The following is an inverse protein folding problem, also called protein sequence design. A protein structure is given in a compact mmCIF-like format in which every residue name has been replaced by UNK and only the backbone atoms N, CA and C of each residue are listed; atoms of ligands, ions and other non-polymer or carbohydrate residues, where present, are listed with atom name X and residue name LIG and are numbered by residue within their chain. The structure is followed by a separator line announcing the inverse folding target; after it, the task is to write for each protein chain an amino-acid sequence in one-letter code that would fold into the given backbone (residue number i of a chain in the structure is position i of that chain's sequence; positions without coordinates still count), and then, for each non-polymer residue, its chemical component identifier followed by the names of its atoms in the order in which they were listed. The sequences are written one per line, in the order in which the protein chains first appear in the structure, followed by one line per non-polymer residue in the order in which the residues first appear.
data_IF_970197855585
#
_entry.id   IF_970197855585
#
_cell.length_a   1.000
_cell.length_b   1.000
_cell.length_c   1.000
_cell.angle_alpha   90.00
_cell.angle_beta   90.00
_cell.angle_gamma   90.00
#
_symmetry.space_group_name_H-M   'P 1'
#
loop_
_entity.id
_entity.type
_entity.pdbx_description
1 polymer ?
#
# COMPACT_ATOMS: atom_id res chain seq x y z
N UNK A 1 26.45 -28.96 -43.70
CA UNK A 1 27.32 -28.29 -42.79
C UNK A 1 25.82 -27.82 -42.21
N UNK A 2 25.53 -27.58 -40.50
CA UNK A 2 25.36 -26.95 -39.85
C UNK A 2 23.78 -25.97 -39.92
N UNK A 3 22.83 -26.68 -39.53
CA UNK A 3 21.55 -26.50 -39.03
C UNK A 3 20.88 -26.92 -38.02
N UNK A 4 21.28 -28.36 -37.51
CA UNK A 4 20.80 -29.19 -36.19
C UNK A 4 21.27 -28.58 -34.98
N UNK A 5 22.21 -27.90 -34.75
CA UNK A 5 22.95 -27.38 -33.93
C UNK A 5 21.79 -26.29 -32.75
N UNK A 6 21.13 -25.59 -33.64
CA UNK A 6 20.70 -24.26 -32.63
C UNK A 6 18.85 -24.77 -32.18
N UNK A 7 18.29 -25.72 -32.77
CA UNK A 7 17.46 -26.39 -32.03
C UNK A 7 17.74 -26.82 -30.41
N UNK A 8 18.52 -27.68 -29.83
CA UNK A 8 18.93 -28.04 -28.78
C UNK A 8 19.31 -27.06 -27.58
N UNK A 9 19.95 -25.98 -27.58
CA UNK A 9 19.95 -24.62 -26.82
C UNK A 9 19.10 -24.14 -26.47
N UNK A 10 17.89 -24.34 -27.19
CA UNK A 10 16.53 -23.97 -26.32
C UNK A 10 16.13 -24.38 -25.40
N UNK A 11 16.08 -26.07 -24.98
CA UNK A 11 15.23 -26.53 -24.44
C UNK A 11 16.08 -27.15 -22.92
N UNK A 12 17.57 -26.41 -22.97
CA UNK A 12 18.30 -26.60 -21.51
C UNK A 12 18.28 -25.26 -21.00
N UNK A 13 17.57 -24.34 -21.30
CA UNK A 13 17.26 -23.23 -20.66
C UNK A 13 16.37 -23.01 -19.49
N UNK A 14 15.20 -23.91 -19.34
CA UNK A 14 13.98 -24.21 -18.63
C UNK A 14 14.19 -24.96 -17.07
N UNK A 15 15.44 -25.31 -16.98
CA UNK A 15 15.79 -26.06 -15.71
C UNK A 15 16.18 -25.41 -14.14
N UNK A 16 16.73 -23.98 -15.10
CA UNK A 16 17.05 -23.34 -13.23
C UNK A 16 16.59 -22.68 -12.59
N UNK A 17 14.93 -22.07 -13.11
CA UNK A 17 13.87 -21.43 -12.96
C UNK A 17 13.41 -22.07 -11.38
N UNK A 18 14.29 -22.87 -11.15
CA UNK A 18 13.19 -24.03 -9.28
C UNK A 18 14.43 -24.19 -8.31
N UNK A 19 16.22 -23.95 -8.79
CA UNK A 19 17.00 -24.21 -7.49
C UNK A 19 16.83 -22.89 -6.25
N UNK A 20 16.54 -23.52 -5.09
CA UNK A 20 16.55 -22.59 -3.96
C UNK A 20 18.10 -22.16 -4.07
N UNK A 21 18.36 -20.47 -3.93
CA UNK A 21 19.85 -20.04 -3.55
C UNK A 21 19.63 -20.65 -2.16
N UNK A 22 21.26 -20.54 -1.54
CA UNK A 22 21.66 -20.26 -0.46
C UNK A 22 21.66 -18.86 0.39
N UNK A 23 21.07 -18.89 1.55
CA UNK A 23 20.88 -17.21 1.91
C UNK A 23 21.95 -17.40 3.08
N UNK A 24 23.06 -16.52 2.42
CA UNK A 24 23.82 -15.76 3.54
C UNK A 24 23.23 -14.86 4.11
N UNK A 25 23.35 -14.68 5.31
CA UNK A 25 22.84 -13.47 6.44
C UNK A 25 24.03 -12.50 6.65
N UNK A 26 24.09 -11.16 5.56
CA UNK A 26 25.12 -10.15 5.91
C UNK A 26 25.12 -9.64 7.05
N UNK A 27 26.86 -9.85 8.01
CA UNK A 27 26.52 -8.70 9.11
C UNK A 27 26.52 -7.35 8.92
N UNK A 28 25.77 -6.76 10.00
CA UNK A 28 25.68 -5.34 9.84
C UNK A 28 26.91 -4.41 10.22
N UNK A 29 28.20 -4.22 9.56
CA UNK A 29 29.16 -2.94 10.16
C UNK A 29 29.15 -2.14 8.86
N UNK A 30 29.00 -1.04 9.13
CA UNK A 30 28.80 0.02 8.60
C UNK A 30 30.20 0.93 7.88
N UNK A 31 30.99 0.55 7.30
CA UNK A 31 32.13 1.56 7.03
C UNK A 31 31.54 1.76 5.53
N UNK A 32 31.13 2.32 5.10
CA UNK A 32 30.70 2.89 3.48
C UNK A 32 31.24 3.46 2.52
N UNK A 33 32.42 3.18 1.74
CA UNK A 33 32.91 4.09 0.36
C UNK A 33 32.28 4.50 0.03
N UNK A 34 32.22 5.72 -0.80
CA UNK A 34 31.00 6.17 -1.71
C UNK A 34 31.33 5.48 -2.89
N UNK A 35 32.36 4.39 -3.17
CA UNK A 35 32.36 3.57 -4.52
C UNK A 35 31.55 2.87 -4.36
N UNK A 36 31.14 2.30 -3.12
CA UNK A 36 30.17 1.40 -2.57
C UNK A 36 28.61 1.54 -2.79
N UNK A 37 28.44 2.92 -2.35
CA UNK A 37 27.00 3.79 -2.48
C UNK A 37 26.61 3.95 -4.30
N UNK A 38 27.67 4.50 -4.99
CA UNK A 38 27.55 4.98 -6.81
C UNK A 38 27.12 2.98 -6.78
N UNK A 39 27.57 2.13 -6.80
CA UNK A 39 27.09 0.76 -7.27
C UNK A 39 25.94 0.15 -6.57
N UNK A 40 25.39 0.80 -5.37
CA UNK A 40 24.64 0.20 -5.04
C UNK A 40 23.53 1.27 -5.87
N UNK A 41 23.61 2.32 -5.76
CA UNK A 41 22.40 3.08 -6.84
C UNK A 41 22.32 2.71 -8.56
N UNK A 42 23.95 2.06 -8.79
CA UNK A 42 23.60 1.16 -10.21
C UNK A 42 23.13 0.10 -10.70
N UNK A 43 23.15 -0.45 -9.30
CA UNK A 43 22.12 -2.05 -8.93
C UNK A 43 20.86 -1.83 -8.33
N UNK A 44 20.24 -0.76 -7.92
CA UNK A 44 19.21 -0.63 -7.88
C UNK A 44 18.18 0.12 -9.04
N UNK A 45 19.01 0.64 -10.12
CA UNK A 45 18.91 1.00 -11.65
C UNK A 45 18.61 0.07 -12.26
N UNK A 46 19.48 -1.13 -11.93
CA UNK A 46 19.32 -2.18 -13.28
C UNK A 46 18.14 -2.94 -12.68
N UNK A 47 17.67 -3.37 -11.32
CA UNK A 47 16.69 -4.00 -10.74
C UNK A 47 15.38 -3.10 -11.57
N UNK A 48 15.67 -1.91 -11.67
CA UNK A 48 14.43 -1.40 -11.99
C UNK A 48 13.96 -1.80 -13.77
N UNK A 49 15.50 -2.15 -14.74
CA UNK A 49 15.20 -2.11 -16.04
C UNK A 49 14.96 -3.63 -16.03
N UNK A 50 14.37 -4.87 -15.12
CA UNK A 50 14.19 -5.91 -15.28
C UNK A 50 12.69 -6.05 -14.99
N UNK A 51 12.24 -5.26 -14.67
CA UNK A 51 10.50 -5.15 -14.45
C UNK A 51 10.08 -5.31 -15.73
N UNK A 52 9.19 -6.30 -15.48
CA UNK A 52 8.35 -6.64 -16.66
C UNK A 52 7.11 -5.22 -16.71
N UNK A 53 7.54 -4.83 -17.77
CA UNK A 53 6.64 -3.51 -18.30
C UNK A 53 5.50 -3.25 -17.62
N UNK A 54 5.56 -2.56 -16.85
CA UNK A 54 3.62 -2.34 -16.18
C UNK A 54 3.21 -1.98 -17.12
N UNK A 55 2.59 -2.48 -17.66
CA UNK A 55 1.54 -2.32 -18.99
C UNK A 55 0.66 -1.32 -17.92
N UNK A 56 0.40 -0.56 -18.91
CA UNK A 56 -0.54 0.66 -18.61
C UNK A 56 -1.43 0.28 -18.09
N UNK A 57 -1.44 0.49 -16.42
CA UNK A 57 -3.00 -0.07 -15.76
C UNK A 57 -3.67 1.06 -15.67
N UNK A 58 -3.83 2.11 -16.44
CA UNK A 58 -4.57 3.33 -16.42
C UNK A 58 -6.06 2.57 -17.05
N UNK A 59 -6.10 1.33 -17.35
CA UNK A 59 -7.64 0.53 -17.36
C UNK A 59 -7.98 0.15 -16.18
N UNK A 60 -7.55 0.36 -15.17
CA UNK A 60 -7.80 -0.48 -14.12
C UNK A 60 -8.03 0.63 -12.72
N UNK A 61 -8.03 1.89 -13.21
CA UNK A 61 -8.49 3.16 -12.08
C UNK A 61 -9.69 3.48 -12.46
N UNK A 62 -11.00 3.66 -11.83
CA UNK A 62 -11.74 4.06 -11.76
C UNK A 62 -12.61 4.93 -10.55
N UNK A 63 -13.75 5.80 -10.63
CA UNK A 63 -14.14 5.98 -9.58
C UNK A 63 -14.30 4.82 -8.46
N UNK A 64 -14.96 4.31 -9.28
CA UNK A 64 -15.50 3.33 -8.24
C UNK A 64 -14.37 2.15 -7.70
N UNK A 65 -13.52 1.77 -8.03
CA UNK A 65 -11.98 1.73 -7.64
C UNK A 65 -11.23 2.41 -6.28
N UNK A 66 -11.56 3.96 -6.49
CA UNK A 66 -11.15 4.42 -5.65
C UNK A 66 -11.99 4.76 -4.30
N UNK A 67 -13.55 4.88 -4.56
CA UNK A 67 -14.55 4.59 -3.56
C UNK A 67 -14.23 3.48 -2.81
N UNK A 68 -14.00 2.98 -3.65
CA UNK A 68 -14.02 1.08 -2.39
C UNK A 68 -13.06 1.30 -1.94
N UNK A 69 -11.97 1.38 -2.11
CA UNK A 69 -10.09 2.05 -1.74
C UNK A 69 -10.45 2.68 0.15
N UNK A 70 -11.37 4.04 -0.81
CA UNK A 70 -11.70 4.96 0.34
C UNK A 70 -12.48 4.34 1.40
N UNK A 71 -13.88 3.88 0.81
CA UNK A 71 -14.52 2.78 2.10
C UNK A 71 -13.92 1.97 2.86
N UNK A 72 -13.04 1.10 2.42
CA UNK A 72 -12.31 -0.04 2.88
C UNK A 72 -11.46 0.51 3.88
N UNK A 73 -10.21 1.22 3.74
CA UNK A 73 -9.25 1.41 3.82
C UNK A 73 -9.61 2.78 4.61
N UNK A 74 -10.60 4.09 4.16
CA UNK A 74 -10.42 5.06 4.81
C UNK A 74 -11.11 4.90 6.10
N UNK A 75 -12.34 3.72 6.43
CA UNK A 75 -13.16 3.61 7.67
C UNK A 75 -11.66 2.69 8.95
N UNK A 76 -11.17 1.72 8.11
CA UNK A 76 -10.12 1.15 8.90
C UNK A 76 -9.21 2.41 9.50
N UNK A 77 -8.82 3.41 8.33
CA UNK A 77 -8.01 4.21 9.31
C UNK A 77 -8.74 4.91 10.38
N UNK A 78 -9.95 5.40 10.04
CA UNK A 78 -11.13 6.37 10.76
C UNK A 78 -11.10 5.82 12.51
N UNK A 79 -11.05 4.41 12.14
CA UNK A 79 -11.47 3.48 13.56
C UNK A 79 -10.33 3.38 14.63
N UNK A 80 -9.18 3.63 13.89
CA UNK A 80 -8.15 4.16 14.73
C UNK A 80 -7.91 5.57 16.00
N UNK A 81 -9.06 6.11 15.62
CA UNK A 81 -9.25 7.38 16.34
C UNK A 81 -9.38 6.77 18.01
N UNK A 82 -9.73 6.04 18.58
CA UNK A 82 -9.59 5.76 20.01
C UNK A 82 -8.13 5.42 20.40
N UNK A 83 -7.73 4.44 19.27
CA UNK A 83 -6.53 4.08 19.44
C UNK A 83 -5.18 5.14 19.63
N UNK A 84 -5.18 6.19 19.19
CA UNK A 84 -4.50 7.10 18.90
C UNK A 84 -4.83 8.21 20.06
N UNK A 85 -5.99 8.34 20.19
CA UNK A 85 -6.10 8.93 21.70
C UNK A 85 -5.75 8.50 22.86
N UNK A 86 -5.98 7.31 22.87
CA UNK A 86 -5.49 6.11 23.82
C UNK A 86 -3.43 6.01 24.25
N UNK A 87 -3.44 6.75 22.88
CA UNK A 87 -1.69 5.88 22.81
C UNK A 87 -0.95 4.66 22.30
N UNK A 88 -2.32 4.18 22.10
CA UNK A 88 -1.82 3.20 21.33
C UNK A 88 -1.20 2.70 20.17
N UNK A 89 0.37 2.52 20.22
CA UNK A 89 1.14 2.81 18.90
C UNK A 89 1.00 1.46 18.38
N UNK A 90 0.65 0.46 18.92
CA UNK A 90 0.59 -1.07 18.53
C UNK A 90 -0.11 -0.68 17.36
N UNK A 91 -1.43 -0.55 17.98
CA UNK A 91 -2.77 -0.51 17.11
C UNK A 91 -3.05 0.32 16.01
N UNK A 92 -2.41 1.48 15.96
CA UNK A 92 -1.78 2.12 14.49
C UNK A 92 -0.58 1.23 13.85
N UNK A 93 0.43 0.82 14.38
CA UNK A 93 1.50 -0.08 13.42
C UNK A 93 0.96 -1.43 12.95
N UNK A 94 -0.04 -1.52 13.75
CA UNK A 94 -0.67 -3.19 12.65
C UNK A 94 -1.39 -2.73 11.22
N UNK A 95 -2.04 -1.11 11.51
CA UNK A 95 -2.63 -0.76 10.10
C UNK A 95 -1.85 -0.57 9.40
N UNK A 96 -0.55 -0.16 9.25
CA UNK A 96 0.32 0.09 7.96
C UNK A 96 -0.42 -0.46 6.85
N UNK A 97 -0.87 -1.49 6.65
CA UNK A 97 -0.96 -1.82 5.40
C UNK A 97 -2.27 -1.04 4.87
N UNK A 98 -3.79 -0.42 5.73
CA UNK A 98 -4.58 0.44 5.15
C UNK A 98 -4.16 1.58 5.03
N UNK A 99 -3.24 2.28 5.53
CA UNK A 99 -2.66 3.62 4.85
C UNK A 99 -1.65 3.37 3.83
N UNK A 100 -0.73 2.24 3.65
CA UNK A 100 -0.84 2.34 1.99
C UNK A 100 -1.43 2.03 1.19
N UNK A 101 -2.50 1.04 1.26
CA UNK A 101 -3.46 0.86 0.46
C UNK A 101 -4.27 2.10 0.14
N UNK A 102 -4.73 2.83 1.25
CA UNK A 102 -5.58 3.88 0.80
C UNK A 102 -4.70 5.12 0.46
N UNK A 103 -3.41 5.50 0.15
CA UNK A 103 -2.42 5.83 -0.64
C UNK A 103 -2.64 5.84 -2.24
N UNK A 104 -2.36 4.30 -2.17
CA UNK A 104 -2.25 3.75 -3.46
C UNK A 104 -4.16 3.45 -4.06
N UNK A 105 -4.72 3.32 -3.44
CA UNK A 105 -5.95 3.27 -4.23
C UNK A 105 -6.72 4.48 -4.64
N UNK A 106 -7.04 5.24 -3.22
CA UNK A 106 -8.06 6.28 -2.77
C UNK A 106 -7.48 7.41 -4.02
N UNK A 107 -6.28 7.43 -3.93
CA UNK A 107 -6.22 9.03 -4.30
C UNK A 107 -5.17 8.80 -5.84
N UNK A 108 -5.75 9.51 -6.76
CA UNK A 108 -5.11 9.18 -8.14
C UNK A 108 -4.33 10.39 -8.32
N UNK A 109 -4.27 11.81 -7.83
CA UNK A 109 -3.75 12.97 -8.04
C UNK A 109 -2.11 12.63 -7.22
N UNK A 110 -1.32 12.28 -8.19
CA UNK A 110 -0.03 12.34 -8.07
C UNK A 110 0.37 13.17 -6.96
N UNK A 111 0.42 14.42 -6.66
CA UNK A 111 0.80 15.21 -5.88
C UNK A 111 0.22 15.13 -4.71
N UNK A 112 -1.12 14.66 -4.70
CA UNK A 112 -2.17 14.23 -3.25
C UNK A 112 -1.54 13.17 -2.77
N UNK A 113 -0.91 12.02 -3.34
CA UNK A 113 -0.74 10.74 -3.16
C UNK A 113 0.81 11.40 -2.33
N UNK A 114 1.88 11.96 -2.94
CA UNK A 114 2.97 12.41 -2.50
C UNK A 114 2.33 13.02 -0.49
N UNK A 115 1.26 13.81 -0.92
CA UNK A 115 1.49 14.37 0.35
C UNK A 115 1.06 13.66 1.66
N UNK A 116 0.17 12.61 1.26
CA UNK A 116 -0.88 11.47 2.07
C UNK A 116 0.69 10.59 2.32
N UNK A 117 1.66 10.00 1.59
CA UNK A 117 2.53 9.59 2.23
C UNK A 117 3.58 10.14 2.95
N UNK A 118 3.76 11.71 2.79
CA UNK A 118 4.39 12.42 4.10
C UNK A 118 3.67 12.71 4.95
N UNK A 119 2.23 12.57 5.22
CA UNK A 119 1.57 12.54 6.08
C UNK A 119 1.45 11.17 6.86
N UNK A 120 1.62 10.01 6.04
CA UNK A 120 1.77 8.30 6.56
C UNK A 120 3.16 8.59 7.58
N UNK A 121 4.34 8.62 7.00
CA UNK A 121 5.77 8.93 7.52
C UNK A 121 5.72 9.85 8.84
N UNK A 122 5.12 10.43 8.87
CA UNK A 122 5.09 11.80 9.96
C UNK A 122 4.43 10.82 11.26
N UNK A 123 3.24 10.58 10.99
CA UNK A 123 2.43 9.51 11.87
C UNK A 123 3.43 8.08 11.88
N UNK A 124 4.07 7.16 11.00
CA UNK A 124 4.93 6.39 11.62
C UNK A 124 6.07 7.01 12.45
N UNK A 125 6.99 8.17 11.82
CA UNK A 125 7.78 9.19 12.68
C UNK A 125 7.28 8.94 13.94
N UNK A 126 6.25 9.44 14.25
CA UNK A 126 5.81 9.30 15.91
C UNK A 126 5.72 8.23 16.48
N UNK A 127 5.09 7.00 15.95
CA UNK A 127 5.14 5.94 16.78
C UNK A 127 6.54 5.28 17.27
N UNK A 128 7.64 5.66 16.19
CA UNK A 128 8.81 5.14 16.24
C UNK A 128 9.50 5.90 17.65
N UNK A 129 9.44 7.18 17.78
CA UNK A 129 9.29 8.28 18.56
C UNK A 129 9.13 8.08 20.30
N UNK A 130 8.09 6.89 20.02
CA UNK A 130 7.30 6.95 21.01
C UNK A 130 6.10 8.27 21.23
N UNK A 131 6.24 9.36 20.77
CA UNK A 131 5.53 10.22 21.03
C UNK A 131 3.60 10.57 20.57
N UNK A 132 2.97 10.99 21.55
CA UNK A 132 1.37 10.56 21.66
C UNK A 132 0.99 12.01 20.74
N UNK A 133 1.28 13.25 21.28
CA UNK A 133 0.74 14.42 20.67
C UNK A 133 1.38 14.50 19.56
N UNK A 134 2.26 14.47 19.10
CA UNK A 134 2.44 14.11 17.60
C UNK A 134 2.35 13.04 16.76
N UNK A 135 1.79 11.80 17.40
CA UNK A 135 0.53 11.10 16.60
C UNK A 135 -0.54 11.25 16.43
N UNK A 136 -1.04 12.13 17.88
CA UNK A 136 -2.25 12.90 17.45
C UNK A 136 -2.60 13.95 16.45
N UNK A 137 -1.35 14.47 16.96
CA UNK A 137 -1.40 15.96 15.25
C UNK A 137 -1.08 15.60 13.44
N UNK A 138 -0.35 14.47 13.83
CA UNK A 138 0.04 13.50 12.64
C UNK A 138 -1.19 12.88 11.64
N UNK A 139 -1.81 12.01 12.70
CA UNK A 139 -2.92 11.71 12.57
C UNK A 139 -4.16 12.54 11.96
N UNK A 140 -4.52 13.73 12.81
CA UNK A 140 -5.48 14.09 12.48
C UNK A 140 -5.13 15.05 11.27
N UNK A 141 -3.96 15.45 11.34
CA UNK A 141 -3.70 16.43 9.85
C UNK A 141 -3.68 15.34 8.68
N UNK A 142 -3.27 14.06 8.94
CA UNK A 142 -3.33 12.89 7.43
C UNK A 142 -4.98 12.98 7.05
N UNK A 143 -6.25 12.53 8.53
CA UNK A 143 -7.57 12.43 7.89
C UNK A 143 -7.99 13.97 7.60
N UNK A 144 -7.80 14.60 7.72
CA UNK A 144 -8.47 15.98 7.61
C UNK A 144 -7.97 16.19 5.92
N UNK A 145 -6.56 15.99 5.32
CA UNK A 145 -6.08 16.39 4.04
C UNK A 145 -6.88 15.20 3.17
N UNK A 146 -6.56 14.05 3.60
CA UNK A 146 -7.84 12.93 2.83
C UNK A 146 -9.51 13.01 3.55
N UNK A 147 -9.87 13.52 3.76
CA UNK A 147 -11.68 13.82 4.14
C UNK A 147 -11.71 12.49 4.66
N UNK A 148 -11.06 11.58 5.31
CA UNK A 148 -11.43 10.23 6.26
C UNK A 148 -12.47 10.53 7.24
N UNK A 149 -13.45 10.03 7.44
CA UNK A 149 -14.56 10.03 8.08
C UNK A 149 -14.84 8.51 9.38
N UNK A 150 -15.34 8.25 10.00
CA UNK A 150 -16.42 7.19 10.14
C UNK A 150 -17.53 7.10 9.38
N UNK A 151 -18.07 6.65 8.78
CA UNK A 151 -19.37 6.95 8.11
C UNK A 151 -19.89 5.47 8.27
N UNK A 152 -21.09 5.68 8.44
CA UNK A 152 -22.44 4.58 8.67
C UNK A 152 -23.72 4.79 7.86
N UNK A 153 -24.28 4.34 7.44
CA UNK A 153 -25.40 4.68 6.29
C UNK A 153 -27.03 3.64 6.80
N UNK A 154 -27.68 4.65 7.35
CA UNK A 154 -28.73 4.08 7.92
C UNK A 154 -29.81 3.75 6.81
N UNK A 155 -30.55 2.97 6.87
CA UNK A 155 -31.59 2.71 6.08
C UNK A 155 -32.46 3.51 5.82
N UNK A 156 -32.71 4.81 6.65
CA UNK A 156 -33.77 5.24 6.30
C UNK A 156 -32.90 7.16 5.26
N UNK A 157 -31.76 7.09 5.70
CA UNK A 157 -30.61 7.74 4.53
C UNK A 157 -30.72 7.31 3.16
N UNK A 158 -30.66 5.75 2.87
CA UNK A 158 -30.60 5.56 1.33
C UNK A 158 -30.04 3.89 1.45
N UNK A 159 -29.75 3.40 0.27
CA UNK A 159 -29.51 1.92 -0.12
C UNK A 159 -28.08 2.12 -0.39
N UNK A 160 -27.21 1.48 0.73
CA UNK A 160 -25.35 1.13 0.44
C UNK A 160 -25.19 -0.06 -0.63
N UNK A 161 -25.49 -1.12 -0.99
CA UNK A 161 -25.41 -1.77 -1.94
C UNK A 161 -26.65 -2.59 -2.22
N UNK A 162 -26.58 -2.99 -3.66
CA UNK A 162 -27.56 -3.92 -4.42
C UNK A 162 -27.26 -5.54 -4.46
N UNK A 163 -26.19 -5.76 -4.44
CA UNK A 163 -25.73 -7.11 -4.75
C UNK A 163 -24.58 -7.72 -3.28
N UNK A 164 -24.52 -8.81 -3.26
CA UNK A 164 -23.52 -9.20 -2.43
C UNK A 164 -22.24 -9.14 -2.85
N UNK A 165 -21.46 -8.71 -3.34
CA UNK A 165 -20.52 -8.84 -4.27
C UNK A 165 -20.04 -6.78 -3.73
N UNK A 166 -20.85 -6.43 -3.50
CA UNK A 166 -19.94 -4.97 -3.15
C UNK A 166 -19.26 -5.18 -1.93
N UNK A 167 -18.59 -4.08 -1.91
CA UNK A 167 -17.68 -4.07 -0.53
C UNK A 167 -18.15 -3.46 0.52
N UNK A 168 -20.14 -2.94 0.41
CA UNK A 168 -20.69 -2.20 1.29
C UNK A 168 -21.20 -3.24 1.85
N UNK A 169 -21.50 -4.37 1.73
CA UNK A 169 -22.56 -5.45 1.74
C UNK A 169 -22.38 -5.91 3.50
N UNK A 170 -21.25 -5.70 3.86
CA UNK A 170 -21.11 -6.59 4.74
C UNK A 170 -20.26 -5.64 5.89
N UNK A 171 -20.93 -4.05 5.86
CA UNK A 171 -20.35 -3.18 6.48
C UNK A 171 -20.85 -2.18 6.76
N UNK A 172 -20.22 -1.13 8.09
CA UNK A 172 -20.88 -0.06 8.14
C UNK A 172 -21.32 0.97 7.56
N UNK A 173 -20.86 0.88 6.17
CA UNK A 173 -21.25 1.34 5.09
C UNK A 173 -23.07 0.78 4.50
N UNK A 174 -23.21 -0.20 4.60
CA UNK A 174 -24.03 -1.12 4.12
C UNK A 174 -25.28 -1.12 4.61
N UNK A 175 -26.86 -0.50 3.70
CA UNK A 175 -28.01 -0.57 4.05
C UNK A 175 -28.65 -1.29 2.85
N UNK A 176 -29.88 -1.70 2.95
CA UNK A 176 -30.57 -1.98 2.18
C UNK A 176 -32.13 -1.97 2.29
N UNK A 177 -33.37 -1.85 2.10
CA UNK A 177 -34.27 -1.50 2.01
C UNK A 177 -35.09 -2.75 1.62
N UNK A 178 -35.13 -3.62 2.67
CA UNK A 178 -36.22 -4.86 2.04
C UNK A 178 -37.53 -4.41 2.19
N UNK A 179 -38.69 -4.92 0.92
CA UNK A 179 -39.99 -4.59 1.10
C UNK A 179 -40.78 -5.42 1.54
#
# INVERSE_FOLDING_TARGET
MKFSLALVAAFAASANAFAPAPVERASTSLAMDRRTAATQIATTAAVLSGLPSLALADGARSAATESRARGIYGQRIAALENAVNAGDFGAVASEKNAFILFNSGAISDKAKKAAAVKGTNEIFAAIRAKDAGALKSAYAAYKKANDIKLTAVDKDAGQGYSSDYDFKARSSLGSIYVR
#
